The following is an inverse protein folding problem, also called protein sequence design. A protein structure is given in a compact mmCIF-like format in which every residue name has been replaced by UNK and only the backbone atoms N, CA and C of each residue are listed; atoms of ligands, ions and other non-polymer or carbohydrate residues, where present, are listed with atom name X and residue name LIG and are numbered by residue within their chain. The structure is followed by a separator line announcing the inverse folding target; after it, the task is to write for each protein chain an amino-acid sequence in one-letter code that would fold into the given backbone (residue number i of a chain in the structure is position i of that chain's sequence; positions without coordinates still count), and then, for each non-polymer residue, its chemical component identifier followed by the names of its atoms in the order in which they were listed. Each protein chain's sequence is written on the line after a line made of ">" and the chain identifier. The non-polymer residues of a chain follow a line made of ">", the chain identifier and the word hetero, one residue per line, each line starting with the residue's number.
data_IF_651801528593
#
_entry.id   IF_651801528593
#
_cell.length_a   1.000
_cell.length_b   1.000
_cell.length_c   1.000
_cell.angle_alpha   90.00
_cell.angle_beta   90.00
_cell.angle_gamma   90.00
#
_symmetry.space_group_name_H-M   'P 1'
#
loop_
_entity.id
_entity.type
_entity.pdbx_description
1 polymer ?
#
# COMPACT_ATOMS: atom_id res chain seq x y z
N UNK A 1 -19.01 25.12 -6.89
CA UNK A 1 -18.59 24.28 -7.73
C UNK A 1 -17.04 23.19 -7.02
N UNK A 2 -16.98 22.68 -6.23
CA UNK A 2 -15.52 21.85 -5.72
C UNK A 2 -15.15 20.93 -5.69
N UNK A 3 -16.22 19.97 -6.15
CA UNK A 3 -16.62 17.86 -5.76
C UNK A 3 -15.88 17.49 -6.29
N UNK A 4 -15.99 17.70 -8.71
CA UNK A 4 -15.67 16.74 -9.23
C UNK A 4 -13.82 16.54 -9.34
N UNK A 5 -13.05 17.67 -9.10
CA UNK A 5 -12.21 17.83 -9.24
C UNK A 5 -11.26 17.39 -7.85
N UNK A 6 -12.22 17.59 -6.75
CA UNK A 6 -11.54 16.99 -5.50
C UNK A 6 -11.76 15.06 -5.21
N UNK A 7 -12.75 14.68 -5.92
CA UNK A 7 -13.06 13.36 -5.85
C UNK A 7 -12.19 12.61 -7.12
N UNK A 8 -11.82 13.57 -8.46
CA UNK A 8 -10.35 13.21 -9.22
C UNK A 8 -9.01 13.30 -8.41
N UNK A 9 -8.41 14.21 -7.74
CA UNK A 9 -7.66 14.15 -6.69
C UNK A 9 -7.56 13.41 -5.96
N UNK A 10 -8.41 12.43 -5.14
CA UNK A 10 -8.71 11.54 -4.03
C UNK A 10 -8.15 10.32 -4.68
N UNK A 11 -9.01 10.15 -6.06
CA UNK A 11 -8.90 8.59 -6.50
C UNK A 11 -7.22 8.45 -6.74
N UNK A 12 -6.77 9.42 -7.97
CA UNK A 12 -5.43 9.48 -8.66
C UNK A 12 -4.82 9.36 -7.32
N UNK A 13 -4.90 9.70 -6.14
CA UNK A 13 -3.70 9.41 -4.89
C UNK A 13 -3.99 8.07 -4.54
N UNK A 14 -5.50 7.72 -4.16
CA UNK A 14 -5.88 6.42 -3.66
C UNK A 14 -4.84 5.55 -4.56
N UNK A 15 -5.24 5.60 -5.66
CA UNK A 15 -4.91 4.41 -6.98
C UNK A 15 -2.97 4.52 -6.87
N UNK A 16 -2.59 5.50 -6.36
CA UNK A 16 -0.73 5.67 -6.29
C UNK A 16 -0.28 5.00 -4.89
N UNK A 17 -1.27 4.94 -3.79
CA UNK A 17 -0.85 4.47 -2.48
C UNK A 17 -0.99 2.77 -2.71
N UNK A 18 -2.13 2.79 -3.19
CA UNK A 18 -2.45 1.45 -3.03
C UNK A 18 -1.24 0.57 -4.29
N UNK A 19 -0.87 1.50 -5.00
CA UNK A 19 0.55 1.02 -6.27
C UNK A 19 1.75 0.45 -5.25
N UNK A 20 2.03 1.90 -4.40
CA UNK A 20 3.23 1.43 -3.59
C UNK A 20 2.85 0.30 -2.60
N UNK A 21 1.93 0.06 -2.02
CA UNK A 21 1.45 -0.69 -1.47
C UNK A 21 2.11 -1.99 -1.81
N UNK A 22 1.24 -2.30 -2.91
CA UNK A 22 1.46 -3.38 -3.97
C UNK A 22 2.84 -3.81 -3.98
N UNK A 23 3.52 -2.79 -4.47
CA UNK A 23 5.25 -2.90 -4.84
C UNK A 23 6.12 -3.20 -3.34
N UNK A 24 5.31 -2.92 -2.32
CA UNK A 24 6.23 -3.26 -1.20
C UNK A 24 5.71 -4.80 -0.64
N UNK A 25 4.71 -5.23 -1.13
CA UNK A 25 4.24 -6.60 -0.95
C UNK A 25 5.19 -7.63 -1.85
N UNK A 26 5.05 -7.29 -3.38
CA UNK A 26 5.99 -7.72 -4.13
C UNK A 26 7.56 -7.64 -4.02
N UNK A 27 7.99 -6.92 -3.23
CA UNK A 27 9.76 -6.84 -2.21
C UNK A 27 9.29 -7.67 -1.53
N UNK A 28 8.09 -7.67 -0.61
CA UNK A 28 8.69 -9.19 0.19
C UNK A 28 8.31 -10.30 -0.64
N UNK A 29 7.38 -10.62 -0.94
CA UNK A 29 7.71 -11.91 -1.91
C UNK A 29 8.45 -12.04 -2.46
N UNK A 30 9.37 -11.64 -3.28
CA UNK A 30 10.97 -11.40 -3.98
C UNK A 30 11.86 -12.12 -3.30
N UNK A 31 12.26 -11.62 -2.38
CA UNK A 31 13.14 -11.45 -1.03
C UNK A 31 12.59 -13.08 -0.29
N UNK A 32 11.46 -13.43 0.19
CA UNK A 32 11.24 -14.63 0.20
C UNK A 32 11.36 -15.67 -0.47
N UNK A 33 11.04 -15.46 -1.74
CA UNK A 33 11.72 -16.30 -3.10
C UNK A 33 13.13 -16.76 -3.18
N UNK A 34 13.99 -15.42 -3.41
CA UNK A 34 15.55 -15.59 -2.71
C UNK A 34 15.95 -16.00 -1.76
N UNK A 35 15.26 -16.02 -0.77
CA UNK A 35 15.78 -16.76 0.44
C UNK A 35 15.36 -18.17 0.53
N UNK A 36 14.75 -18.53 -0.10
CA UNK A 36 14.46 -20.10 -0.88
C UNK A 36 15.45 -20.99 -1.32
N UNK A 37 15.66 -19.83 -2.58
CA UNK A 37 16.58 -20.37 -3.46
C UNK A 37 17.86 -20.34 -2.85
N UNK A 38 18.18 -19.81 -2.16
CA UNK A 38 19.47 -19.80 -1.66
C UNK A 38 19.93 -20.75 -0.28
N UNK A 39 20.45 -21.91 -1.30
CA UNK A 39 20.89 -22.94 -0.45
C UNK A 39 22.27 -22.92 0.01
N UNK A 40 23.38 -22.52 -0.27
CA UNK A 40 24.44 -22.23 0.36
C UNK A 40 24.46 -21.46 1.52
N UNK A 41 23.88 -20.29 2.32
CA UNK A 41 23.86 -20.25 3.58
C UNK A 41 22.28 -19.72 3.46
N UNK A 42 21.74 -20.86 4.07
CA UNK A 42 20.25 -20.16 4.86
C UNK A 42 19.85 -19.61 5.50
N UNK A 43 20.93 -20.15 6.41
CA UNK A 43 20.60 -19.02 7.48
C UNK A 43 20.93 -17.14 7.28
N UNK A 44 21.92 -17.34 6.70
CA UNK A 44 22.69 -15.62 6.30
C UNK A 44 20.94 -15.42 5.37
N UNK A 45 20.76 -16.27 4.18
CA UNK A 45 19.67 -15.53 3.45
C UNK A 45 18.46 -15.16 3.93
N UNK A 46 17.74 -16.24 5.26
CA UNK A 46 16.45 -16.12 6.32
C UNK A 46 16.71 -14.66 6.70
N UNK A 47 18.21 -14.47 7.84
CA UNK A 47 18.09 -13.40 7.77
C UNK A 47 18.02 -12.00 6.95
N UNK A 48 18.35 -12.06 5.94
CA UNK A 48 18.61 -11.45 4.89
C UNK A 48 17.07 -10.45 4.64
N UNK A 49 15.90 -12.10 4.86
CA UNK A 49 14.51 -11.74 4.29
C UNK A 49 14.12 -10.96 5.54
N UNK A 50 14.14 -11.48 6.47
CA UNK A 50 13.60 -11.16 7.44
C UNK A 50 13.69 -9.57 7.75
N UNK A 51 14.71 -8.88 7.56
CA UNK A 51 15.28 -7.81 7.38
C UNK A 51 14.65 -6.93 6.64
N UNK A 52 14.06 -7.21 5.19
CA UNK A 52 13.17 -6.87 4.68
C UNK A 52 12.28 -7.29 4.45
N UNK A 53 11.65 -8.05 5.38
CA UNK A 53 10.29 -8.24 5.18
C UNK A 53 9.87 -7.50 6.33
N UNK A 54 10.37 -6.75 7.42
CA UNK A 54 10.33 -5.99 8.52
C UNK A 54 10.31 -4.66 7.98
N UNK A 55 11.34 -4.18 7.43
CA UNK A 55 11.50 -2.77 6.67
C UNK A 55 9.94 -2.33 6.40
N UNK A 56 9.73 -3.44 4.81
CA UNK A 56 8.37 -3.08 4.10
C UNK A 56 7.38 -3.21 5.02
N UNK A 57 6.92 -4.12 5.72
CA UNK A 57 6.31 -4.34 6.64
C UNK A 57 6.19 -2.92 7.61
N UNK A 58 6.91 -2.52 7.87
CA UNK A 58 6.69 -1.03 8.56
C UNK A 58 6.51 0.20 7.48
N UNK A 59 6.76 0.01 6.67
CA UNK A 59 6.30 1.02 5.38
C UNK A 59 4.94 0.86 5.05
N UNK A 60 4.14 -0.28 4.84
CA UNK A 60 2.50 -0.75 4.71
C UNK A 60 2.09 -0.30 5.94
N UNK A 61 2.68 -0.82 7.15
CA UNK A 61 1.84 -0.13 8.80
C UNK A 61 1.60 1.14 8.43
N UNK A 62 2.33 2.03 7.72
CA UNK A 62 2.38 3.48 7.55
C UNK A 62 1.34 3.94 6.47
N UNK A 63 0.80 3.31 5.39
CA UNK A 63 0.31 3.53 4.22
C UNK A 63 -1.14 3.09 4.46
N UNK A 64 -1.31 2.03 4.98
CA UNK A 64 -2.60 1.72 5.47
C UNK A 64 -3.56 2.56 5.96
N UNK A 65 -3.36 3.45 7.40
CA UNK A 65 -4.30 4.50 7.81
C UNK A 65 -4.86 5.34 6.52
N UNK A 66 -3.40 5.68 5.83
CA UNK A 66 -3.67 7.42 4.70
C UNK A 66 -4.59 6.47 3.89
N UNK A 67 -4.76 5.20 3.24
CA UNK A 67 -5.28 4.63 2.33
C UNK A 67 -7.09 4.67 2.79
N UNK A 68 -6.65 3.79 3.87
CA UNK A 68 -8.33 3.99 4.99
C UNK A 68 -8.94 5.19 5.06
N UNK A 69 -8.26 6.37 5.35
CA UNK A 69 -8.84 7.82 5.63
C UNK A 69 -8.73 8.49 4.39
N UNK A 70 -7.99 8.38 3.28
CA UNK A 70 -8.86 8.61 1.62
C UNK A 70 -9.80 7.99 1.67
N UNK A 71 -10.21 6.82 1.70
CA UNK A 71 -11.58 5.90 0.99
C UNK A 71 -12.66 5.87 2.03
N UNK A 72 -12.58 6.70 3.04
CA UNK A 72 -13.70 7.19 3.78
C UNK A 72 -14.09 8.51 3.46
N UNK A 73 -13.11 9.64 3.34
CA UNK A 73 -13.42 11.00 2.15
C UNK A 73 -13.97 10.95 1.18
N UNK A 74 -13.67 9.65 0.29
CA UNK A 74 -13.97 9.66 -0.75
C UNK A 74 -15.48 9.00 -0.78
N UNK A 75 -15.95 7.87 -0.01
CA UNK A 75 -17.50 7.73 0.31
C UNK A 75 -18.42 9.14 0.82
N UNK A 76 -17.48 9.53 1.86
CA UNK A 76 -18.08 10.46 1.97
C UNK A 76 -18.70 12.22 1.43
N UNK A 77 -17.64 12.33 0.34
CA UNK A 77 -17.92 13.24 -1.09
C UNK A 77 -18.57 12.72 -1.67
N UNK A 78 -18.64 11.18 -2.10
CA UNK A 78 -19.90 10.69 -3.64
C UNK A 78 -21.11 10.51 -2.29
N UNK A 79 -21.29 10.37 -0.91
CA UNK A 79 -22.64 10.24 -0.29
C UNK A 79 -23.67 11.62 -0.27
N UNK A 80 -22.38 12.80 -0.06
CA UNK A 80 -22.87 14.01 -0.01
C UNK A 80 -23.82 14.49 -1.46
N UNK A 81 -23.02 13.83 -2.40
CA UNK A 81 -23.43 14.40 -3.55
C UNK A 81 -24.60 13.61 -4.25
N UNK A 82 -25.03 12.17 -3.67
CA UNK A 82 -26.18 11.61 -3.47
C UNK A 82 -27.40 12.23 -2.48
N UNK A 83 -27.20 12.54 -1.72
CA UNK A 83 -27.83 13.25 -0.72
C UNK A 83 -28.51 14.93 -1.14
N UNK A 84 -28.31 15.11 -2.29
CA UNK A 84 -27.86 16.50 -3.05
C UNK A 84 -29.09 16.81 -4.33
N UNK A 85 -28.75 16.00 -4.34
CA UNK A 85 -29.32 15.50 -6.18
C UNK A 85 -30.85 14.79 -6.02
#
# INVERSE_FOLDING_TARGET
>A
MRSIADLHKIDSKLRRLRRIEASHHATIRRALEASRLDTVDPVKAKRKYERIRAKYERKIRRLSPKIKALTIRRSEIKGERVAKG
#
